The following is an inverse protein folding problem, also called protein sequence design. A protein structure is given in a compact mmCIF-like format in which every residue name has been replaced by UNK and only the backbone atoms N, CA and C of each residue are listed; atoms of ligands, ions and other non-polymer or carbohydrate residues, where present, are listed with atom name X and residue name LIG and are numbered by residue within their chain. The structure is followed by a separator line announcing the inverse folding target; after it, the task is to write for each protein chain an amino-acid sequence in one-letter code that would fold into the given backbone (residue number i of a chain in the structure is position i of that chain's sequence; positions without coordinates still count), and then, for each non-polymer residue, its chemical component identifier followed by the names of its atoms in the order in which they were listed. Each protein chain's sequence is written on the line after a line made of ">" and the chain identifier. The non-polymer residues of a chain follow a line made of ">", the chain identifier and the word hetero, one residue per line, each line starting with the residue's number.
data_IF_422812200378
#
_entry.id   IF_422812200378
#
_cell.length_a   1.000
_cell.length_b   1.000
_cell.length_c   1.000
_cell.angle_alpha   90.00
_cell.angle_beta   90.00
_cell.angle_gamma   90.00
#
_symmetry.space_group_name_H-M   'P 1'
#
loop_
_entity.id
_entity.type
_entity.pdbx_description
1 polymer ?
#
# COMPACT_ATOMS: atom_id res chain seq x y z
N UNK A 1 15.29 16.20 -18.28
CA UNK A 1 14.17 15.81 -18.08
C UNK A 1 14.44 14.76 -17.01
N UNK A 2 14.38 14.98 -15.53
CA UNK A 2 14.67 13.35 -14.40
C UNK A 2 13.27 12.69 -14.43
N UNK A 3 13.53 11.62 -14.99
CA UNK A 3 12.18 10.51 -15.39
C UNK A 3 11.30 10.52 -14.51
N UNK A 4 10.11 10.45 -14.05
CA UNK A 4 9.14 10.64 -13.04
C UNK A 4 8.69 8.51 -12.73
N UNK A 5 8.90 9.04 -11.56
CA UNK A 5 8.94 7.23 -10.94
C UNK A 5 7.78 7.32 -10.14
N UNK A 6 6.85 6.15 -10.73
CA UNK A 6 5.50 6.08 -10.24
C UNK A 6 5.49 4.84 -9.51
N UNK A 7 5.53 4.70 -8.66
CA UNK A 7 5.22 3.42 -7.69
C UNK A 7 3.26 2.96 -8.10
N UNK A 8 3.17 2.03 -8.30
CA UNK A 8 1.65 1.82 -8.35
C UNK A 8 0.96 0.63 -7.44
N UNK A 9 0.21 0.83 -6.59
CA UNK A 9 -0.44 -0.54 -5.56
C UNK A 9 -1.45 -0.78 -5.80
N UNK A 10 -2.01 -2.37 -6.19
CA UNK A 10 -3.39 -2.49 -5.92
C UNK A 10 -3.85 -4.22 -5.66
N UNK A 11 -4.84 -4.56 -5.17
CA UNK A 11 -4.91 -6.33 -4.93
C UNK A 11 -4.21 -6.73 -3.91
N UNK A 12 -4.46 -5.27 -2.61
CA UNK A 12 -4.04 -5.73 -1.16
C UNK A 12 -4.91 -7.12 -1.19
N UNK A 13 -6.15 -7.13 -0.60
CA UNK A 13 -7.32 -7.28 -0.67
C UNK A 13 -7.10 -7.48 1.18
N UNK A 14 -6.82 -6.33 1.90
CA UNK A 14 -6.63 -6.50 3.42
C UNK A 14 -7.88 -6.64 4.25
N UNK A 15 -7.84 -7.70 4.78
CA UNK A 15 -8.82 -8.43 5.76
C UNK A 15 -8.14 -8.66 6.94
N UNK A 16 -9.40 -9.43 8.10
CA UNK A 16 -8.79 -9.70 9.17
C UNK A 16 -7.49 -10.96 8.83
N UNK A 17 -7.47 -12.23 7.99
CA UNK A 17 -6.41 -12.84 7.77
C UNK A 17 -5.05 -11.93 7.07
N UNK A 18 -5.13 -11.07 6.57
CA UNK A 18 -4.07 -9.90 5.97
C UNK A 18 -2.99 -10.11 6.94
N UNK A 19 -1.54 -10.23 6.37
CA UNK A 19 -0.08 -10.36 7.44
C UNK A 19 0.16 -8.47 7.36
N UNK A 20 0.13 -8.29 8.92
CA UNK A 20 0.95 -7.14 9.07
C UNK A 20 2.33 -7.10 8.29
N UNK A 21 3.16 -7.77 8.24
CA UNK A 21 4.18 -8.18 7.70
C UNK A 21 4.60 -8.05 6.43
N UNK A 22 3.60 -8.42 5.69
CA UNK A 22 3.30 -8.39 4.20
C UNK A 22 3.15 -6.74 3.90
N UNK A 23 2.09 -6.42 4.93
CA UNK A 23 2.07 -4.59 4.27
C UNK A 23 2.96 -4.05 4.49
N UNK A 24 4.09 -4.30 5.80
CA UNK A 24 4.83 -3.46 6.19
C UNK A 24 6.48 -3.69 4.99
N UNK A 25 6.50 -5.02 4.26
CA UNK A 25 7.10 -5.43 2.65
C UNK A 25 6.28 -4.70 1.82
N UNK A 26 5.26 -4.01 1.26
CA UNK A 26 5.15 -3.59 0.46
C UNK A 26 5.41 -2.33 0.62
N UNK A 27 4.93 -1.83 1.94
CA UNK A 27 5.22 -0.25 2.25
C UNK A 27 6.53 0.39 2.14
N UNK A 28 7.58 -1.22 2.42
CA UNK A 28 8.99 -0.72 2.27
C UNK A 28 9.51 -1.06 0.98
N UNK A 29 9.04 -1.76 0.12
CA UNK A 29 9.20 -1.86 -1.37
C UNK A 29 8.78 -0.35 -1.91
N UNK A 30 7.95 0.31 -1.33
CA UNK A 30 7.49 1.31 -2.43
C UNK A 30 8.27 2.54 -1.53
N UNK A 31 8.65 2.20 -0.59
CA UNK A 31 9.88 3.83 -0.09
C UNK A 31 11.33 3.36 -0.65
N UNK A 32 11.50 2.51 -0.70
CA UNK A 32 12.54 1.80 -1.80
C UNK A 32 13.12 2.20 -2.95
N UNK A 33 11.86 2.21 -3.64
CA UNK A 33 11.74 2.09 -4.96
C UNK A 33 11.98 3.81 -5.32
N UNK A 34 11.72 4.75 -4.52
CA UNK A 34 12.15 6.02 -4.24
C UNK A 34 11.02 7.30 -5.24
N UNK A 35 9.52 6.42 -5.57
CA UNK A 35 9.27 7.12 -6.13
C UNK A 35 8.60 8.63 -6.12
N UNK A 36 8.53 9.21 -7.17
CA UNK A 36 7.63 10.83 -7.09
C UNK A 36 5.79 11.10 -7.06
N UNK A 37 5.75 9.45 -7.25
CA UNK A 37 3.97 9.49 -7.27
C UNK A 37 3.95 8.21 -7.12
N UNK A 38 2.82 8.07 -6.00
CA UNK A 38 2.30 6.73 -5.88
C UNK A 38 0.78 6.64 -6.22
N UNK A 39 0.43 5.53 -6.92
CA UNK A 39 -0.60 5.47 -7.89
C UNK A 39 -1.32 4.35 -6.74
N UNK A 40 -2.81 4.10 -6.05
CA UNK A 40 -3.67 3.18 -5.43
C UNK A 40 -4.67 2.99 -6.58
N UNK A 41 -4.65 2.01 -7.08
CA UNK A 41 -5.49 1.55 -7.99
C UNK A 41 -7.01 1.14 -8.19
N UNK A 42 -6.48 0.28 -6.76
CA UNK A 42 -8.12 -0.77 -6.27
C UNK A 42 -7.81 -2.08 -5.47
N UNK A 43 -9.02 -2.75 -5.25
CA UNK A 43 -8.60 -3.97 -4.55
C UNK A 43 -7.68 -4.03 -3.37
N UNK A 44 -8.39 -3.05 -2.38
CA UNK A 44 -7.64 -2.80 -1.24
C UNK A 44 -7.93 -3.32 -0.29
N UNK A 45 -9.50 -3.93 0.34
CA UNK A 45 -10.50 -4.47 1.71
C UNK A 45 -11.05 -5.29 1.26
N UNK A 46 -10.83 -6.26 1.62
CA UNK A 46 -11.58 -7.66 1.03
C UNK A 46 -13.22 -7.60 1.94
N UNK A 47 -13.55 -7.85 3.13
CA UNK A 47 -14.92 -8.42 3.96
C UNK A 47 -15.07 -7.38 5.05
N UNK A 48 -14.32 -6.24 5.33
CA UNK A 48 -14.85 -5.40 6.25
C UNK A 48 -14.81 -4.04 6.14
N UNK A 49 -15.25 -3.02 6.14
CA UNK A 49 -15.14 -1.40 6.36
C UNK A 49 -14.32 -1.43 7.28
N UNK A 50 -14.20 -1.90 8.39
CA UNK A 50 -13.43 -2.05 9.83
C UNK A 50 -11.76 -1.92 9.29
N UNK A 51 -11.75 -2.91 7.90
CA UNK A 51 -10.26 -3.60 7.60
C UNK A 51 -9.87 -2.63 6.81
N UNK A 52 -9.95 -1.50 6.71
CA UNK A 52 -9.19 0.20 6.06
C UNK A 52 -8.74 0.47 7.27
N UNK A 53 -8.94 0.58 8.32
CA UNK A 53 -7.90 0.89 9.14
C UNK A 53 -6.80 0.47 9.21
N UNK A 54 -6.68 -0.99 8.65
CA UNK A 54 -5.10 -1.26 9.22
C UNK A 54 -4.52 -1.15 7.66
N UNK A 55 -5.29 -1.24 6.47
CA UNK A 55 -4.66 -0.42 5.24
C UNK A 55 -3.74 1.01 5.92
N UNK A 56 -4.55 1.80 6.30
CA UNK A 56 -4.43 3.03 6.40
C UNK A 56 -3.27 3.59 7.07
N UNK A 57 -2.95 2.29 8.49
CA UNK A 57 -2.13 2.35 8.94
C UNK A 57 -1.08 2.23 8.31
N UNK A 58 -0.92 0.89 7.46
CA UNK A 58 0.50 0.54 7.04
C UNK A 58 0.98 1.61 5.76
N UNK A 59 0.12 1.80 4.71
CA UNK A 59 0.47 2.73 3.27
C UNK A 59 0.36 4.15 4.30
N UNK A 60 -0.46 4.69 5.44
CA UNK A 60 -0.41 6.16 5.68
C UNK A 60 0.65 6.43 6.22
N UNK A 61 1.67 5.51 6.40
CA UNK A 61 2.99 5.77 6.78
C UNK A 61 4.31 5.85 5.54
N UNK A 62 3.89 5.91 4.28
CA UNK A 62 4.23 6.39 3.36
C UNK A 62 4.15 8.52 2.83
N UNK A 63 5.48 8.69 3.29
CA UNK A 63 5.48 9.96 2.95
C UNK A 63 6.05 9.89 1.81
#
# INVERSE_FOLDING_TARGET
>A
MDGLRVAQISDLHVGPQTSRRFLARVAAAVRDAHPDLIAVTGDLVDDFPRDVEHYATALGALE
#
